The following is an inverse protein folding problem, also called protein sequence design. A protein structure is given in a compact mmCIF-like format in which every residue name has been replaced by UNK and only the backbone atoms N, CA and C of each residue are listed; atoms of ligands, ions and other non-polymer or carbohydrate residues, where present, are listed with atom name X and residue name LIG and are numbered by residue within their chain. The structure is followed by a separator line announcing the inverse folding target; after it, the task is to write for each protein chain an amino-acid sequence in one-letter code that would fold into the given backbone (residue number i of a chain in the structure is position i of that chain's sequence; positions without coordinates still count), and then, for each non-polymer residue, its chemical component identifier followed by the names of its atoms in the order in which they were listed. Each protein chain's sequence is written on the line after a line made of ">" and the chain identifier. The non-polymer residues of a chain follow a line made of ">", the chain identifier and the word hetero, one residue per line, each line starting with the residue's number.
data_IF_079494655817
#
_entry.id   IF_079494655817
#
_cell.length_a   1.000
_cell.length_b   1.000
_cell.length_c   1.000
_cell.angle_alpha   90.00
_cell.angle_beta   90.00
_cell.angle_gamma   90.00
#
_symmetry.space_group_name_H-M   'P 1'
#
loop_
_entity.id
_entity.type
_entity.pdbx_description
1 polymer ?
#
# COMPACT_ATOMS: atom_id res chain seq x y z
N UNK A 1 -1.79 11.94 8.43
CA UNK A 1 -2.66 12.68 9.60
C UNK A 1 -1.23 12.30 10.31
N UNK A 2 -0.89 13.88 10.69
CA UNK A 2 -0.33 14.23 12.25
C UNK A 2 -0.35 14.46 13.17
N UNK A 3 -0.20 14.10 14.46
CA UNK A 3 -0.34 14.80 15.73
C UNK A 3 -1.04 13.63 16.64
N UNK A 4 -0.54 12.65 17.54
CA UNK A 4 0.66 12.94 18.62
C UNK A 4 0.06 13.62 19.98
N UNK A 5 -0.58 12.13 20.73
CA UNK A 5 -1.36 12.69 21.83
C UNK A 5 0.41 12.78 23.02
N UNK A 6 0.18 14.19 23.03
CA UNK A 6 0.88 14.45 24.22
C UNK A 6 0.15 14.36 25.59
N UNK A 7 0.29 12.98 26.42
CA UNK A 7 0.36 12.93 27.42
C UNK A 7 1.60 13.95 28.20
N UNK A 8 1.28 14.93 28.42
CA UNK A 8 1.95 15.55 29.18
C UNK A 8 2.19 15.10 30.65
N UNK A 9 3.34 14.51 30.96
CA UNK A 9 3.71 13.80 32.06
C UNK A 9 4.21 15.11 32.73
N UNK A 10 3.56 15.59 33.90
CA UNK A 10 3.60 16.77 34.73
C UNK A 10 5.14 16.35 35.51
N UNK A 11 5.51 16.91 35.49
CA UNK A 11 7.14 17.14 36.14
C UNK A 11 6.91 17.28 37.39
N UNK A 12 7.33 15.77 38.59
CA UNK A 12 7.38 16.05 39.95
C UNK A 12 8.06 17.02 40.13
N UNK A 13 7.77 18.11 40.92
CA UNK A 13 8.28 18.95 40.97
C UNK A 13 8.64 18.46 42.87
N UNK A 14 10.21 18.60 42.58
CA UNK A 14 11.02 18.02 43.76
C UNK A 14 10.38 19.45 44.80
N UNK A 15 10.20 19.09 45.83
CA UNK A 15 9.48 20.46 46.74
C UNK A 15 10.91 20.72 47.45
N UNK A 16 11.51 21.71 47.27
CA UNK A 16 12.52 22.34 48.05
C UNK A 16 12.57 22.27 49.63
N UNK A 17 13.39 21.88 50.12
CA UNK A 17 13.26 21.74 52.03
C UNK A 17 12.63 22.92 52.21
N UNK A 18 12.94 24.04 51.52
CA UNK A 18 12.02 25.30 52.24
C UNK A 18 10.64 25.42 52.03
N UNK A 19 10.15 24.71 51.28
CA UNK A 19 8.93 24.31 50.81
C UNK A 19 8.16 23.17 52.18
N UNK A 20 8.39 22.22 52.56
CA UNK A 20 8.45 21.36 53.06
C UNK A 20 8.54 21.78 54.66
N UNK A 21 9.16 22.51 54.71
CA UNK A 21 9.45 23.38 56.49
C UNK A 21 8.24 24.61 56.72
N UNK A 22 7.89 24.96 56.24
CA UNK A 22 6.38 25.64 55.71
C UNK A 22 4.89 24.96 55.91
N UNK A 23 5.32 24.13 55.49
CA UNK A 23 3.85 23.26 55.91
C UNK A 23 3.99 22.33 57.01
N UNK A 24 5.32 22.47 57.86
CA UNK A 24 5.43 21.76 59.30
C UNK A 24 5.27 22.92 60.37
N UNK A 25 5.09 24.61 60.20
CA UNK A 25 5.17 25.48 60.80
C UNK A 25 5.61 25.91 61.62
N UNK A 26 6.99 25.60 60.73
CA UNK A 26 8.56 25.96 61.31
C UNK A 26 8.91 27.21 61.13
N UNK A 27 8.63 28.72 61.59
CA UNK A 27 9.07 30.22 61.86
C UNK A 27 10.55 29.94 61.54
N UNK A 28 11.69 30.76 60.83
CA UNK A 28 12.73 30.57 61.60
C UNK A 28 13.36 32.19 62.12
N UNK A 29 11.90 32.76 63.04
CA UNK A 29 12.24 33.96 63.80
C UNK A 29 12.39 33.37 65.09
N UNK A 30 12.36 31.93 65.85
CA UNK A 30 12.57 31.82 67.15
C UNK A 30 13.85 31.37 67.44
N UNK A 31 15.01 31.92 66.38
CA UNK A 31 16.42 31.79 67.11
C UNK A 31 17.44 33.06 66.99
N UNK A 32 16.66 34.24 66.90
CA UNK A 32 16.98 35.86 66.49
C UNK A 32 17.16 36.25 67.75
N UNK A 33 16.81 36.22 68.93
CA UNK A 33 16.22 37.16 69.93
C UNK A 33 17.45 36.43 71.70
N UNK A 34 18.69 36.58 71.08
CA UNK A 34 19.52 36.16 72.34
C UNK A 34 20.49 37.31 72.72
N UNK A 35 20.44 37.99 71.76
CA UNK A 35 21.85 38.98 71.92
C UNK A 35 21.62 40.58 71.74
N UNK A 36 21.16 41.38 72.73
CA UNK A 36 21.11 42.50 72.67
C UNK A 36 21.30 43.50 74.00
N UNK A 37 22.14 43.17 75.00
CA UNK A 37 22.01 44.13 75.90
C UNK A 37 22.17 45.46 75.78
N UNK A 38 21.94 46.57 75.88
CA UNK A 38 22.60 48.11 75.82
C UNK A 38 22.89 48.36 77.43
N UNK A 39 24.59 48.40 77.43
CA UNK A 39 24.43 49.05 78.67
C UNK A 39 24.18 50.60 79.33
N UNK A 40 23.75 50.85 80.27
CA UNK A 40 22.78 52.52 80.64
C UNK A 40 24.40 53.20 80.76
N UNK A 41 23.90 54.12 79.74
CA UNK A 41 24.88 55.53 79.57
C UNK A 41 24.70 56.30 81.22
N UNK A 42 25.56 56.40 82.25
CA UNK A 42 25.46 57.06 83.33
C UNK A 42 25.37 58.38 83.13
N UNK A 43 24.57 59.62 83.46
CA UNK A 43 24.09 60.62 84.18
C UNK A 43 23.40 60.90 85.29
N UNK A 44 24.01 61.66 86.00
CA UNK A 44 23.79 62.11 87.32
C UNK A 44 22.61 62.46 87.70
N UNK A 45 21.42 62.05 88.26
CA UNK A 45 21.80 62.85 89.89
C UNK A 45 20.24 62.15 90.65
N UNK A 46 20.36 61.94 91.80
CA UNK A 46 19.49 62.22 92.47
C UNK A 46 19.86 61.66 93.50
N UNK A 47 20.25 61.27 95.14
CA UNK A 47 20.33 60.07 96.26
C UNK A 47 18.87 59.74 96.56
N UNK A 48 18.50 58.30 96.24
CA UNK A 48 17.37 58.18 97.10
C UNK A 48 17.65 56.29 97.19
N UNK A 49 18.06 56.20 98.50
CA UNK A 49 17.61 54.65 98.72
C UNK A 49 18.59 53.37 98.39
N UNK A 50 19.53 53.03 99.03
CA UNK A 50 20.16 51.87 99.38
C UNK A 50 19.47 50.66 99.12
N UNK A 51 17.92 50.29 99.72
CA UNK A 51 16.95 49.49 99.58
C UNK A 51 16.51 49.67 98.07
N UNK A 52 15.81 50.80 97.42
CA UNK A 52 15.21 51.06 96.50
C UNK A 52 15.93 50.25 95.09
N UNK A 53 17.28 50.16 94.99
CA UNK A 53 17.75 49.88 93.76
C UNK A 53 18.16 48.25 94.54
N UNK A 54 18.56 47.77 95.40
CA UNK A 54 18.28 46.50 95.62
C UNK A 54 17.21 45.65 95.35
N UNK A 55 15.89 46.47 95.67
CA UNK A 55 14.94 45.65 95.44
C UNK A 55 14.25 46.01 93.78
N UNK A 56 14.82 46.70 92.72
CA UNK A 56 15.02 46.97 91.34
C UNK A 56 16.01 45.49 91.02
N UNK A 57 17.22 45.34 91.35
CA UNK A 57 18.33 44.31 91.14
C UNK A 57 17.57 42.99 91.88
N UNK A 58 17.01 42.93 92.17
CA UNK A 58 16.35 41.71 93.09
C UNK A 58 15.24 41.23 92.25
N UNK A 59 14.18 42.18 91.97
CA UNK A 59 13.37 42.03 91.03
C UNK A 59 13.77 41.74 89.29
N UNK A 60 14.41 42.15 88.93
CA UNK A 60 15.23 41.96 87.74
C UNK A 60 15.83 40.77 87.41
N UNK A 61 16.68 40.37 88.84
CA UNK A 61 17.41 38.96 88.83
C UNK A 61 16.50 37.84 88.79
N UNK A 62 15.36 38.07 90.05
CA UNK A 62 14.07 37.15 89.84
C UNK A 62 13.00 37.24 88.96
N UNK A 63 12.95 38.23 87.86
CA UNK A 63 12.44 38.07 86.28
C UNK A 63 13.19 37.27 85.57
N UNK A 64 14.39 37.63 85.62
CA UNK A 64 15.15 36.77 84.83
C UNK A 64 15.72 35.13 85.14
N UNK A 65 15.14 34.71 86.39
CA UNK A 65 15.51 33.22 86.98
C UNK A 65 13.97 32.72 86.96
N UNK A 66 13.35 33.67 86.49
CA UNK A 66 11.76 33.10 86.17
C UNK A 66 11.70 32.54 84.51
N UNK A 67 11.95 31.49 84.22
CA UNK A 67 12.66 30.23 84.84
C UNK A 67 13.19 29.28 83.37
N UNK A 68 14.14 28.71 83.63
CA UNK A 68 15.07 27.82 82.84
C UNK A 68 13.75 26.79 82.61
N UNK A 69 13.17 26.14 83.94
CA UNK A 69 11.83 25.30 83.63
C UNK A 69 10.99 25.49 82.75
N UNK A 70 10.40 26.76 82.42
CA UNK A 70 9.52 27.19 81.48
C UNK A 70 10.10 26.84 80.02
N UNK A 71 11.22 27.26 79.30
CA UNK A 71 11.73 27.10 78.40
C UNK A 71 11.51 25.17 78.15
N UNK A 72 12.18 24.46 78.94
CA UNK A 72 12.32 23.28 79.12
C UNK A 72 11.12 22.54 79.21
N UNK A 73 10.24 22.90 79.52
CA UNK A 73 8.78 22.50 79.42
C UNK A 73 7.83 23.00 78.09
N UNK A 74 8.34 23.95 77.35
CA UNK A 74 8.09 24.58 76.31
C UNK A 74 8.56 23.07 75.00
N UNK A 75 10.19 23.25 75.17
CA UNK A 75 11.26 22.31 74.51
C UNK A 75 10.75 20.42 74.73
N UNK A 76 9.96 20.26 76.13
CA UNK A 76 9.41 18.56 76.29
C UNK A 76 7.98 18.58 75.70
N UNK A 77 7.25 19.75 75.44
CA UNK A 77 5.90 19.74 74.73
C UNK A 77 6.20 19.31 73.41
N UNK A 78 7.09 20.45 72.81
CA UNK A 78 7.62 20.56 71.02
C UNK A 78 8.11 18.62 70.58
N UNK A 79 8.89 18.35 71.64
CA UNK A 79 9.50 17.06 71.62
C UNK A 79 8.09 16.26 71.35
N UNK A 80 7.22 15.85 72.64
CA UNK A 80 6.23 15.07 72.23
C UNK A 80 5.05 15.56 71.35
N UNK A 81 5.15 16.48 70.70
CA UNK A 81 4.27 17.01 69.37
C UNK A 81 4.79 16.37 68.36
N UNK A 82 6.19 16.25 68.23
CA UNK A 82 7.44 15.72 66.83
C UNK A 82 7.05 14.23 67.04
N UNK A 83 6.83 13.44 68.28
CA UNK A 83 6.89 12.23 68.58
C UNK A 83 5.67 11.17 68.51
N UNK A 84 4.25 12.34 68.56
CA UNK A 84 3.07 12.12 67.89
C UNK A 84 2.67 12.04 66.29
N UNK A 85 3.83 13.02 65.47
CA UNK A 85 3.86 13.21 64.39
C UNK A 85 4.79 12.41 63.51
N UNK A 86 5.73 11.57 64.31
CA UNK A 86 6.45 11.06 63.51
C UNK A 86 5.68 9.01 63.87
N UNK A 87 5.13 9.25 64.69
CA UNK A 87 3.58 7.46 65.00
C UNK A 87 2.99 7.74 63.77
N UNK A 88 2.59 9.00 63.63
CA UNK A 88 1.56 9.03 62.81
C UNK A 88 2.41 8.75 61.06
N UNK A 89 3.30 9.71 61.06
CA UNK A 89 3.78 9.20 59.89
C UNK A 89 4.41 7.92 59.76
N UNK A 90 4.43 7.16 60.24
CA UNK A 90 5.09 5.62 60.71
C UNK A 90 4.04 4.66 60.11
N UNK A 91 2.76 5.18 60.53
CA UNK A 91 1.51 4.16 60.72
C UNK A 91 1.27 4.55 58.70
N UNK A 92 1.29 5.77 58.68
CA UNK A 92 0.54 6.14 57.35
C UNK A 92 2.05 5.46 56.35
N UNK A 93 2.84 5.67 56.36
CA UNK A 93 4.28 4.62 55.69
C UNK A 93 3.94 3.21 55.73
N UNK A 94 3.73 2.63 56.71
CA UNK A 94 3.23 1.43 56.80
C UNK A 94 1.86 1.13 55.83
N UNK A 95 0.98 1.65 56.31
CA UNK A 95 0.08 1.72 55.35
C UNK A 95 -0.07 1.73 53.51
N UNK A 96 0.73 2.91 53.03
CA UNK A 96 1.09 3.01 51.92
C UNK A 96 1.70 1.77 51.56
N UNK A 97 2.98 1.40 52.27
CA UNK A 97 3.85 0.22 51.68
C UNK A 97 2.65 -1.13 51.43
N UNK A 98 1.91 -1.24 52.64
CA UNK A 98 0.91 -2.13 52.34
C UNK A 98 0.14 -2.44 50.96
N UNK A 99 -0.46 -1.22 50.54
CA UNK A 99 -1.02 -0.53 49.46
C UNK A 99 -0.44 -1.03 48.09
N UNK A 100 0.99 -0.93 48.16
CA UNK A 100 1.88 -0.87 47.09
C UNK A 100 2.05 -2.28 46.82
N UNK A 101 1.36 -3.01 47.81
CA UNK A 101 2.21 -4.65 47.81
C UNK A 101 0.98 -4.99 47.15
N UNK A 102 -0.13 -4.52 47.43
CA UNK A 102 -1.90 -4.86 46.23
C UNK A 102 -1.56 -4.47 45.55
N UNK A 103 -1.05 -3.23 44.61
CA UNK A 103 -0.94 -2.72 43.84
C UNK A 103 -0.06 -3.67 42.62
N UNK A 104 1.31 -3.83 43.49
CA UNK A 104 1.68 -4.56 42.69
C UNK A 104 1.52 -5.73 42.28
N UNK A 105 0.53 -6.59 43.13
CA UNK A 105 0.33 -8.16 42.80
C UNK A 105 -0.74 -7.97 41.85
N UNK A 106 -1.44 -6.84 42.13
CA UNK A 106 -2.88 -6.15 40.79
C UNK A 106 -2.06 -6.01 39.93
N UNK A 107 -1.17 -5.63 39.51
CA UNK A 107 -0.39 -4.86 38.12
C UNK A 107 0.25 -6.71 37.76
N UNK A 108 0.97 -7.50 38.65
CA UNK A 108 1.36 -8.71 38.01
C UNK A 108 -0.11 -9.69 37.65
N UNK A 109 -0.89 -9.56 38.16
CA UNK A 109 -2.29 -10.61 38.03
C UNK A 109 -2.57 -9.88 36.42
N UNK A 110 -2.77 -8.25 36.11
CA UNK A 110 -3.03 -7.73 34.97
C UNK A 110 -2.35 -8.49 33.70
N UNK A 111 -0.77 -8.08 34.27
CA UNK A 111 0.21 -8.60 33.05
C UNK A 111 0.21 -10.08 32.51
N UNK A 112 -0.03 -10.53 33.86
CA UNK A 112 -0.69 -12.01 33.48
C UNK A 112 -1.59 -12.11 32.13
N UNK A 113 -2.69 -11.90 32.39
CA UNK A 113 -4.18 -12.16 31.63
C UNK A 113 -3.93 -11.39 30.37
N UNK A 114 -2.93 -10.30 30.62
CA UNK A 114 -2.63 -9.53 28.82
C UNK A 114 -1.90 -10.71 28.13
N UNK A 115 -0.72 -11.40 28.75
CA UNK A 115 -0.08 -12.28 28.21
C UNK A 115 -0.56 -13.17 27.65
N UNK A 116 -1.71 -13.59 28.35
CA UNK A 116 -2.44 -14.85 27.80
C UNK A 116 -3.82 -14.12 26.79
N UNK A 117 -4.38 -13.08 27.05
CA UNK A 117 -5.05 -12.71 25.91
C UNK A 117 -4.28 -12.65 24.73
N UNK A 118 -2.98 -11.72 24.68
CA UNK A 118 -2.17 -11.78 23.78
C UNK A 118 -1.79 -13.31 22.77
N UNK A 119 -1.03 -14.06 23.33
CA UNK A 119 -0.65 -15.10 23.28
C UNK A 119 -2.47 -15.85 22.72
N UNK A 120 -3.57 -15.96 23.18
CA UNK A 120 -4.90 -16.65 22.39
C UNK A 120 -5.56 -15.79 21.09
N UNK A 121 -4.86 -14.38 21.10
CA UNK A 121 -4.82 -13.61 19.65
C UNK A 121 -3.78 -13.94 18.70
N UNK A 122 -2.86 -14.28 19.29
CA UNK A 122 -1.87 -15.11 18.19
C UNK A 122 -2.35 -16.13 17.89
N UNK A 123 -3.01 -16.85 18.17
CA UNK A 123 -3.27 -18.20 17.86
C UNK A 123 -4.35 -18.10 16.96
N UNK A 124 -5.13 -17.18 17.48
CA UNK A 124 -6.34 -17.10 16.29
C UNK A 124 -6.21 -16.55 14.79
N UNK A 125 -5.09 -15.27 15.01
CA UNK A 125 -4.52 -14.72 13.87
C UNK A 125 -4.12 -16.01 13.08
N UNK A 126 -3.52 -17.25 13.59
CA UNK A 126 -2.43 -18.23 12.78
C UNK A 126 -3.30 -18.90 12.24
N UNK A 127 -4.31 -19.52 12.95
CA UNK A 127 -5.26 -20.34 12.60
C UNK A 127 -6.02 -19.85 11.20
N UNK A 128 -6.77 -18.43 11.57
CA UNK A 128 -7.11 -17.89 10.64
C UNK A 128 -6.45 -17.05 9.14
N UNK A 129 -5.20 -17.35 9.25
CA UNK A 129 -4.05 -17.15 7.91
C UNK A 129 -4.28 -18.61 7.17
N UNK A 130 -3.87 -19.56 8.46
CA UNK A 130 -3.59 -20.67 7.81
C UNK A 130 -5.08 -21.55 7.36
N UNK A 131 -6.20 -21.05 7.66
CA UNK A 131 -7.67 -21.53 7.19
C UNK A 131 -7.30 -20.56 5.05
N UNK A 132 -7.40 -19.00 5.43
CA UNK A 132 -7.58 -18.92 4.32
C UNK A 132 -6.14 -19.30 3.35
N UNK A 133 -5.22 -19.64 3.77
CA UNK A 133 -4.28 -20.36 2.70
C UNK A 133 -4.55 -21.30 1.97
N UNK A 134 -5.53 -22.26 3.39
CA UNK A 134 -5.64 -23.74 2.48
C UNK A 134 -7.09 -23.49 1.77
N UNK A 135 -8.20 -23.33 1.59
CA UNK A 135 -8.98 -22.67 1.01
C UNK A 135 -8.90 -21.64 -0.37
N UNK A 136 -7.91 -20.91 -0.23
CA UNK A 136 -7.17 -20.17 -1.27
C UNK A 136 -6.52 -21.61 -2.09
N UNK A 137 -5.67 -22.34 -1.57
CA UNK A 137 -5.08 -23.12 -2.19
C UNK A 137 -5.85 -23.92 -2.96
N UNK A 138 -7.13 -24.86 -2.45
CA UNK A 138 -8.11 -25.78 -2.80
C UNK A 138 -8.79 -25.50 -3.99
N UNK A 139 -9.23 -23.75 -3.75
CA UNK A 139 -9.83 -23.10 -4.54
C UNK A 139 -9.02 -22.71 -5.89
N UNK A 140 -7.65 -22.50 -6.04
CA UNK A 140 -6.70 -22.78 -6.98
C UNK A 140 -6.70 -23.89 -7.81
N UNK A 141 -6.88 -24.79 -6.75
CA UNK A 141 -6.53 -26.80 -7.76
C UNK A 141 -7.56 -26.64 -8.20
N UNK A 142 -8.83 -26.03 -7.80
CA UNK A 142 -10.05 -26.72 -8.56
C UNK A 142 -10.25 -25.91 -9.57
N UNK A 143 -9.96 -24.61 -9.84
CA UNK A 143 -10.21 -23.52 -10.84
C UNK A 143 -8.63 -24.35 -12.12
N UNK A 144 -8.07 -24.77 -11.67
CA UNK A 144 -6.51 -25.30 -12.32
C UNK A 144 -7.32 -26.71 -13.23
N UNK A 145 -8.03 -27.56 -12.51
CA UNK A 145 -8.28 -28.53 -12.99
C UNK A 145 -9.56 -28.04 -14.04
N UNK A 146 -10.21 -27.11 -13.46
CA UNK A 146 -11.20 -26.91 -14.51
C UNK A 146 -10.70 -26.14 -15.71
N UNK A 147 -9.54 -24.96 -15.67
CA UNK A 147 -9.60 -24.84 -17.06
C UNK A 147 -9.01 -25.76 -18.00
N UNK A 148 -8.05 -26.99 -17.27
CA UNK A 148 -7.35 -28.18 -17.47
C UNK A 148 -8.70 -28.75 -18.64
N UNK A 149 -9.42 -29.13 -17.89
CA UNK A 149 -10.33 -29.70 -18.66
C UNK A 149 -11.64 -29.21 -19.78
N UNK A 150 -11.50 -27.52 -19.69
CA UNK A 150 -11.90 -26.42 -20.78
C UNK A 150 -11.03 -26.80 -21.72
N UNK A 151 -9.82 -26.53 -21.85
CA UNK A 151 -8.74 -26.91 -22.92
C UNK A 151 -9.07 -28.03 -23.55
N UNK A 152 -9.05 -29.14 -22.90
CA UNK A 152 -8.91 -30.37 -23.25
C UNK A 152 -10.73 -29.99 -23.80
N UNK A 153 -11.39 -29.73 -24.01
CA UNK A 153 -12.66 -29.70 -24.34
C UNK A 153 -12.63 -28.70 -25.60
N UNK A 154 -12.10 -27.82 -25.43
CA UNK A 154 -12.17 -26.73 -26.94
C UNK A 154 -10.74 -27.31 -27.64
N UNK A 155 -9.86 -28.40 -27.06
CA UNK A 155 -8.87 -28.96 -28.23
C UNK A 155 -9.71 -30.16 -29.21
N UNK A 156 -10.20 -31.05 -28.81
CA UNK A 156 -11.53 -31.33 -28.64
C UNK A 156 -12.55 -31.01 -30.23
N UNK A 157 -12.78 -29.93 -29.90
CA UNK A 157 -13.98 -28.91 -30.76
C UNK A 157 -13.10 -28.62 -32.29
N UNK A 158 -11.95 -28.36 -31.35
CA UNK A 158 -10.97 -27.34 -32.77
C UNK A 158 -10.54 -28.69 -33.89
N UNK A 159 -10.30 -29.82 -33.17
CA UNK A 159 -10.24 -31.08 -34.09
C UNK A 159 -11.13 -31.54 -34.46
N UNK A 160 -12.28 -31.61 -34.33
CA UNK A 160 -13.48 -31.99 -35.05
C UNK A 160 -13.89 -30.60 -35.83
N UNK A 161 -13.76 -29.55 -35.85
CA UNK A 161 -13.59 -28.83 -36.75
C UNK A 161 -12.67 -28.66 -37.83
N UNK A 162 -11.57 -29.05 -37.61
CA UNK A 162 -10.57 -29.22 -38.66
C UNK A 162 -10.69 -30.08 -39.69
N UNK A 163 -11.20 -31.61 -38.91
CA UNK A 163 -11.66 -32.73 -39.44
C UNK A 163 -13.14 -32.55 -40.55
N UNK A 164 -13.95 -31.59 -40.11
CA UNK A 164 -14.79 -31.30 -40.64
C UNK A 164 -14.77 -30.06 -41.85
N UNK A 165 -13.62 -29.16 -41.96
CA UNK A 165 -13.23 -28.44 -42.91
C UNK A 165 -12.12 -29.20 -44.21
N UNK A 166 -11.40 -30.25 -43.41
CA UNK A 166 -10.72 -31.36 -44.19
C UNK A 166 -11.79 -32.12 -44.62
N UNK A 167 -13.08 -32.69 -44.50
CA UNK A 167 -14.01 -32.89 -45.21
C UNK A 167 -14.74 -32.70 -46.29
N UNK A 168 -14.81 -31.17 -45.71
CA UNK A 168 -15.96 -30.41 -46.73
C UNK A 168 -14.83 -29.84 -48.09
N UNK A 169 -13.34 -29.94 -47.52
CA UNK A 169 -12.61 -29.44 -49.04
C UNK A 169 -13.03 -30.34 -49.93
N UNK A 170 -13.90 -29.95 -50.29
CA UNK A 170 -14.29 -30.47 -52.02
C UNK A 170 -13.21 -30.94 -52.72
N UNK A 171 -12.92 -32.15 -52.96
CA UNK A 171 -11.87 -32.18 -54.34
C UNK A 171 -12.41 -31.56 -55.27
N UNK A 172 -11.70 -29.87 -55.42
CA UNK A 172 -11.58 -29.15 -57.39
C UNK A 172 -11.44 -30.46 -57.88
N UNK A 173 -12.81 -31.56 -58.67
CA UNK A 173 -12.33 -32.49 -58.93
C UNK A 173 -11.66 -32.09 -60.24
N UNK A 174 -10.24 -33.27 -59.88
CA UNK A 174 -9.51 -32.81 -61.26
C UNK A 174 -10.26 -33.04 -62.78
N UNK A 175 -10.92 -33.52 -62.68
CA UNK A 175 -12.12 -33.63 -63.65
C UNK A 175 -12.97 -32.25 -64.21
N UNK A 176 -13.36 -31.86 -63.37
CA UNK A 176 -14.21 -30.47 -64.05
C UNK A 176 -13.00 -29.28 -63.91
N UNK A 177 -11.65 -29.22 -63.71
CA UNK A 177 -10.61 -28.65 -64.17
C UNK A 177 -10.34 -28.65 -65.28
N UNK A 178 -10.35 -30.08 -65.72
CA UNK A 178 -9.99 -30.91 -67.06
C UNK A 178 -11.06 -30.15 -67.86
N UNK A 179 -12.50 -30.93 -67.38
CA UNK A 179 -13.65 -30.59 -68.63
C UNK A 179 -13.57 -29.46 -69.02
N UNK A 180 -13.36 -28.18 -67.90
CA UNK A 180 -13.69 -26.56 -68.45
C UNK A 180 -12.30 -26.40 -69.13
N UNK A 181 -10.70 -26.74 -68.99
CA UNK A 181 -9.96 -26.71 -69.56
C UNK A 181 -10.49 -27.36 -71.40
N UNK A 182 -10.77 -28.12 -71.26
CA UNK A 182 -11.06 -29.56 -72.68
C UNK A 182 -11.86 -28.50 -73.43
N UNK A 183 -12.98 -27.87 -72.69
CA UNK A 183 -14.02 -26.94 -73.73
C UNK A 183 -13.95 -25.91 -74.03
N UNK A 184 -12.72 -25.39 -73.49
CA UNK A 184 -12.28 -24.09 -73.58
C UNK A 184 -11.28 -24.33 -74.47
N UNK A 185 -10.47 -25.19 -74.82
CA UNK A 185 -9.69 -26.46 -75.81
C UNK A 185 -10.42 -26.18 -77.16
N UNK A 186 -11.58 -26.44 -77.16
CA UNK A 186 -12.69 -26.98 -78.00
C UNK A 186 -13.35 -25.47 -78.90
N UNK A 187 -13.41 -24.61 -77.93
CA UNK A 187 -13.74 -23.27 -78.10
C UNK A 187 -12.70 -22.69 -79.00
N UNK A 188 -11.78 -22.44 -78.57
CA UNK A 188 -10.74 -21.89 -79.14
C UNK A 188 -10.27 -22.55 -80.39
N UNK A 189 -10.28 -23.79 -80.68
CA UNK A 189 -10.05 -25.04 -81.96
C UNK A 189 -10.98 -24.32 -82.93
N UNK A 190 -12.51 -23.93 -82.75
CA UNK A 190 -13.29 -23.82 -83.75
C UNK A 190 -13.49 -22.11 -83.73
N UNK A 191 -12.86 -21.40 -82.81
CA UNK A 191 -12.07 -19.57 -83.49
C UNK A 191 -11.26 -20.05 -84.05
N UNK A 192 -10.41 -20.58 -84.25
CA UNK A 192 -9.24 -20.88 -84.81
C UNK A 192 -9.87 -21.38 -86.66
N UNK A 193 -10.81 -22.63 -86.83
CA UNK A 193 -11.47 -22.91 -87.88
C UNK A 193 -11.63 -21.39 -88.51
N UNK A 194 -12.89 -20.80 -87.85
CA UNK A 194 -13.70 -19.75 -88.67
C UNK A 194 -12.74 -18.61 -88.22
N UNK A 195 -11.70 -18.66 -87.79
CA UNK A 195 -10.76 -17.43 -88.48
C UNK A 195 -9.65 -17.79 -89.80
N UNK A 196 -9.28 -18.89 -89.58
CA UNK A 196 -9.06 -19.69 -91.04
C UNK A 196 -9.62 -19.44 -92.33
N UNK A 197 -11.06 -19.78 -92.04
CA UNK A 197 -12.23 -19.63 -93.29
C UNK A 197 -12.29 -18.20 -93.51
N UNK A 198 -12.28 -17.15 -92.43
CA UNK A 198 -12.24 -15.95 -93.19
C UNK A 198 -11.66 -15.51 -93.77
N UNK A 199 -10.26 -15.83 -93.26
CA UNK A 199 -9.36 -14.92 -94.13
C UNK A 199 -8.91 -15.96 -95.51
N UNK A 200 -9.35 -17.21 -95.60
CA UNK A 200 -9.32 -17.86 -96.77
C UNK A 200 -10.38 -17.11 -98.11
N UNK A 201 -11.70 -16.90 -97.10
CA UNK A 201 -12.49 -15.60 -97.98
C UNK A 201 -12.29 -14.48 -98.49
N UNK A 202 -11.67 -13.66 -97.19
CA UNK A 202 -10.80 -12.21 -97.39
C UNK A 202 -9.72 -12.32 -98.32
N UNK A 203 -8.91 -13.35 -98.84
CA UNK A 203 -7.88 -13.57 -99.31
C UNK A 203 -8.27 -13.51 -100.96
N UNK A 204 -9.75 -14.32 -101.08
CA UNK A 204 -10.14 -14.71 -102.29
C UNK A 204 -11.03 -13.31 -102.98
N UNK A 205 -11.76 -12.43 -101.74
CA UNK A 205 -12.06 -11.66 -101.98
C UNK A 205 -11.04 -10.06 -102.39
N UNK A 206 -9.93 -10.20 -101.76
CA UNK A 206 -8.74 -9.27 -102.18
C UNK A 206 -7.79 -9.84 -103.49
N UNK A 207 -8.11 -11.04 -104.07
CA UNK A 207 -7.47 -11.51 -105.41
C UNK A 207 -8.69 -10.67 -106.12
N UNK A 208 -9.91 -10.54 -105.90
CA UNK A 208 -10.54 -10.36 -106.95
C UNK A 208 -10.43 -8.89 -107.48
N UNK A 209 -10.15 -7.95 -109.17
CA UNK A 209 -10.02 -7.24 -109.06
C UNK A 209 -10.67 -6.08 -108.31
N UNK A 210 -10.11 -4.78 -107.70
CA UNK A 210 -10.77 -4.04 -107.17
C UNK A 210 -11.28 -2.50 -108.17
N UNK A 211 -10.81 -3.12 -109.19
CA UNK A 211 -11.88 -2.23 -110.59
C UNK A 211 -11.73 -2.75 -111.80
N UNK A 212 -12.51 -1.97 -112.73
CA UNK A 212 -13.17 -2.42 -113.80
C UNK A 212 -11.92 -2.55 -115.33
N UNK A 213 -11.08 -1.50 -114.83
CA UNK A 213 -10.00 -1.51 -115.73
C UNK A 213 -8.67 -2.97 -114.99
N UNK A 214 -8.84 -3.40 -113.78
CA UNK A 214 -7.85 -4.57 -113.45
C UNK A 214 -8.76 -6.01 -114.04
N UNK A 215 -10.19 -5.40 -113.75
CA UNK A 215 -10.82 -6.77 -114.26
C UNK A 215 -10.49 -6.74 -115.76
N UNK A 216 -10.94 -6.17 -116.71
CA UNK A 216 -10.67 -5.94 -117.98
C UNK A 216 -8.83 -6.21 -118.50
N UNK A 217 -8.02 -5.79 -117.77
CA UNK A 217 -6.57 -6.49 -118.05
C UNK A 217 -6.76 -7.87 -117.25
N UNK A 218 -6.88 -8.50 -116.41
CA UNK A 218 -6.78 -9.63 -116.10
C UNK A 218 -7.50 -10.60 -116.82
N UNK A 219 -8.42 -10.43 -116.75
CA UNK A 219 -9.37 -11.16 -118.96
C UNK A 219 -8.64 -10.91 -119.55
N UNK A 220 -8.08 -10.23 -120.22
CA UNK A 220 -7.16 -9.83 -121.50
C UNK A 220 -5.66 -10.70 -120.81
N UNK A 221 -5.51 -11.04 -120.00
CA UNK A 221 -4.28 -12.05 -119.44
C UNK A 221 -4.72 -12.90 -119.64
N UNK A 222 -5.81 -13.67 -119.14
CA UNK A 222 -6.45 -15.03 -119.32
C UNK A 222 -6.53 -15.31 -120.78
N UNK A 223 -7.10 -14.56 -121.32
CA UNK A 223 -7.67 -14.91 -122.61
C UNK A 223 -6.16 -14.95 -123.64
N UNK A 224 -4.84 -14.33 -123.28
CA UNK A 224 -3.61 -14.39 -123.60
C UNK A 224 -2.82 -15.76 -123.35
N UNK A 225 -3.18 -16.13 -122.32
CA UNK A 225 -2.69 -17.72 -121.65
C UNK A 225 -3.39 -18.78 -122.27
N UNK A 226 -4.81 -18.37 -122.42
CA UNK A 226 -5.75 -19.49 -122.93
C UNK A 226 -5.10 -19.62 -124.82
N UNK A 227 -4.91 -18.80 -125.11
CA UNK A 227 -4.59 -18.30 -126.48
C UNK A 227 -3.27 -19.02 -126.99
N UNK A 228 -2.15 -19.14 -125.40
CA UNK A 228 -0.70 -19.86 -125.41
C UNK A 228 -0.95 -20.87 -125.16
N UNK A 229 -1.33 -21.85 -124.04
CA UNK A 229 -2.14 -22.92 -124.29
C UNK A 229 -2.48 -23.59 -125.30
N UNK A 230 -3.39 -23.23 -125.91
CA UNK A 230 -3.96 -23.86 -127.28
C UNK A 230 -2.94 -23.94 -128.25
N UNK A 231 -2.11 -22.55 -128.45
CA UNK A 231 -1.10 -22.73 -129.24
C UNK A 231 -0.21 -23.97 -128.71
N UNK A 232 0.35 -23.96 -127.36
CA UNK A 232 1.02 -25.17 -127.64
C UNK A 232 0.52 -26.87 -127.26
N UNK A 233 -0.86 -26.65 -127.30
CA UNK A 233 -1.51 -28.21 -127.58
C UNK A 233 -1.32 -28.12 -129.17
N UNK A 234 -1.06 -27.60 -130.11
CA UNK A 234 -1.52 -27.86 -131.33
C UNK A 234 -0.05 -28.17 -132.33
N UNK A 235 1.30 -28.03 -131.23
CA UNK A 235 2.28 -28.79 -131.58
C UNK A 235 2.86 -30.08 -131.63
N UNK A 236 1.60 -30.78 -130.51
CA UNK A 236 1.69 -31.71 -129.76
C UNK A 236 0.76 -33.05 -130.56
N UNK A 237 0.27 -32.46 -131.82
CA UNK A 237 -0.58 -33.50 -132.61
C UNK A 237 -0.85 -33.53 -133.91
#
# INVERSE_FOLDING_TARGET
>A
MVGGTECGAVPERVACSRCILEEIGVQEDDLSQVAAHPCPSRTSSQSRSSTHERVHHLRWQCNHRKSPFRHVLRYLRAMDKLSTREEIAAEAIAALHDDMKKNTLRNDRARRELAHIIHMHDTMRNMAEEREITENSSMFKHWSRDCEEKERHYAQEIERCNAELRSRRFPLDESLEHHTLVSLAEDCASIEASTYDLAAQLSFYRALPSTVMEAQRALEAMEAEFTHEAADGVESS
#
